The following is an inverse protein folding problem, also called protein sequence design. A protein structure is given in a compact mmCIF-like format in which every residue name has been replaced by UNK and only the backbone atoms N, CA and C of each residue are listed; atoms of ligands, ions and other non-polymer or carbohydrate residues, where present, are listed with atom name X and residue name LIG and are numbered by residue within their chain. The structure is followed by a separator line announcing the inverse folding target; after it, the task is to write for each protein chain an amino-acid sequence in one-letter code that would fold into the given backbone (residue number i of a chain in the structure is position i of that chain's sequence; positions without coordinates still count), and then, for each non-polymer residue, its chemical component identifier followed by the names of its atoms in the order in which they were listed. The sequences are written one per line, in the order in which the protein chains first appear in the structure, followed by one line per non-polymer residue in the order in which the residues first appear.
data_IF_027915389924
#
_entry.id   IF_027915389924
#
_cell.length_a   1.000
_cell.length_b   1.000
_cell.length_c   1.000
_cell.angle_alpha   90.00
_cell.angle_beta   90.00
_cell.angle_gamma   90.00
#
_symmetry.space_group_name_H-M   'P 1'
#
loop_
_entity.id
_entity.type
_entity.pdbx_description
1 polymer ?
#
# COMPACT_ATOMS: atom_id res chain seq x y z
N UNK A 1 11.12 32.07 7.11
CA UNK A 1 11.67 30.44 6.54
C UNK A 1 12.19 29.70 7.60
N UNK A 2 11.90 29.01 8.35
CA UNK A 2 12.75 28.40 9.49
C UNK A 2 13.83 27.04 8.48
N UNK A 3 15.10 26.72 8.93
CA UNK A 3 15.91 25.90 7.77
C UNK A 3 14.83 24.28 7.69
N UNK A 4 14.59 24.50 6.11
CA UNK A 4 13.72 23.40 5.88
C UNK A 4 14.41 22.14 6.11
N UNK A 5 15.31 21.74 6.77
CA UNK A 5 16.25 20.54 6.82
C UNK A 5 16.20 20.41 8.53
N UNK A 6 15.27 20.69 9.51
CA UNK A 6 15.34 20.96 10.84
C UNK A 6 14.18 20.76 11.30
N UNK A 7 13.31 19.82 9.83
CA UNK A 7 11.66 19.34 10.19
C UNK A 7 11.44 18.43 11.39
N UNK A 8 10.55 18.31 11.87
CA UNK A 8 9.88 16.99 12.85
C UNK A 8 8.77 16.57 11.94
N UNK A 9 8.96 15.42 11.93
CA UNK A 9 8.24 14.45 11.24
C UNK A 9 7.49 13.37 12.29
N UNK A 10 5.45 13.27 12.09
CA UNK A 10 5.05 12.60 13.03
C UNK A 10 4.75 11.37 12.17
N UNK A 11 4.40 10.40 12.20
CA UNK A 11 4.32 9.16 11.67
C UNK A 11 2.96 8.86 12.82
N UNK A 12 1.86 8.45 12.01
CA UNK A 12 0.96 7.03 12.47
C UNK A 12 0.81 6.05 12.37
N UNK A 13 1.23 5.35 12.99
CA UNK A 13 1.31 3.86 12.37
C UNK A 13 2.62 3.68 12.72
N UNK A 14 3.49 2.42 12.87
CA UNK A 14 4.67 1.94 13.59
C UNK A 14 5.28 0.99 12.68
N UNK A 15 4.30 0.60 12.09
CA UNK A 15 4.92 -0.63 10.85
C UNK A 15 5.90 -0.63 10.09
N UNK A 16 5.48 -1.34 9.28
CA UNK A 16 7.31 -1.38 7.98
C UNK A 16 7.57 -0.11 7.33
N UNK A 17 5.81 0.96 6.74
CA UNK A 17 5.85 1.82 6.13
C UNK A 17 7.00 2.63 6.54
N UNK A 18 5.81 2.55 8.23
CA UNK A 18 6.73 4.29 9.01
C UNK A 18 8.28 4.48 8.77
N UNK A 19 8.57 2.80 9.09
CA UNK A 19 9.96 2.58 9.43
C UNK A 19 11.15 3.02 8.39
N UNK A 20 10.57 2.63 6.93
CA UNK A 20 10.87 2.57 5.94
C UNK A 20 10.55 3.83 5.42
N UNK A 21 9.77 5.29 5.82
CA UNK A 21 9.62 6.21 5.51
C UNK A 21 10.79 6.98 6.65
N UNK A 22 10.82 6.75 7.74
CA UNK A 22 11.51 7.20 8.76
C UNK A 22 13.07 7.33 8.42
N UNK A 23 13.38 6.00 7.90
CA UNK A 23 14.98 5.68 7.51
C UNK A 23 14.86 6.74 6.23
N UNK A 24 14.03 7.33 5.24
CA UNK A 24 14.29 8.70 4.51
C UNK A 24 14.44 9.65 5.23
N UNK A 25 13.88 9.82 6.00
CA UNK A 25 13.22 11.10 6.36
C UNK A 25 14.64 11.60 7.51
N UNK A 26 15.34 11.02 8.19
CA UNK A 26 16.61 11.06 8.84
C UNK A 26 18.08 11.00 7.78
N UNK A 27 17.71 10.71 6.35
CA UNK A 27 18.43 11.44 5.52
C UNK A 27 18.72 12.76 5.26
N UNK A 28 17.61 13.14 5.45
CA UNK A 28 17.75 14.82 5.49
C UNK A 28 17.69 15.71 7.10
N UNK A 29 18.03 14.83 8.16
CA UNK A 29 18.65 15.15 9.23
C UNK A 29 16.85 15.49 10.45
N UNK A 30 16.09 15.15 9.59
CA UNK A 30 14.63 15.11 10.02
C UNK A 30 14.65 14.40 11.65
N UNK A 31 13.87 14.80 12.81
CA UNK A 31 13.54 14.41 13.64
C UNK A 31 12.19 13.74 13.17
N UNK A 32 12.11 12.05 13.70
CA UNK A 32 10.85 11.54 13.43
C UNK A 32 10.00 10.93 15.08
N UNK A 33 9.29 11.18 14.86
CA UNK A 33 8.25 10.97 16.57
C UNK A 33 6.79 10.12 15.40
N UNK A 34 6.73 8.87 15.99
CA UNK A 34 6.14 7.70 16.15
C UNK A 34 4.50 7.60 16.79
N UNK A 35 3.60 7.26 16.13
CA UNK A 35 2.65 6.27 17.20
C UNK A 35 1.98 5.62 16.68
N UNK A 36 2.26 4.07 17.92
CA UNK A 36 1.70 3.03 17.25
C UNK A 36 1.46 2.19 18.56
N UNK A 37 0.43 1.41 18.69
CA UNK A 37 -0.06 0.43 20.12
C UNK A 37 0.92 -0.38 20.68
N UNK A 38 2.02 -0.39 19.63
CA UNK A 38 2.94 -1.98 19.97
C UNK A 38 4.37 -0.79 20.26
N UNK A 39 5.07 -1.53 21.69
CA UNK A 39 6.15 -1.15 22.03
C UNK A 39 7.12 -1.27 21.31
N UNK A 40 7.86 -0.45 20.96
CA UNK A 40 9.04 -0.74 20.28
C UNK A 40 8.57 -1.96 18.68
N UNK A 41 7.25 -0.49 18.16
CA UNK A 41 6.96 -1.08 16.96
C UNK A 41 8.32 -1.12 15.58
N UNK A 42 8.12 -1.62 14.37
CA UNK A 42 9.31 -1.39 13.50
C UNK A 42 10.02 0.06 12.92
N UNK A 43 9.02 0.83 12.86
CA UNK A 43 9.39 2.25 13.28
C UNK A 43 9.99 3.11 14.27
N UNK A 44 9.65 2.61 15.26
CA UNK A 44 10.24 3.57 16.72
C UNK A 44 11.40 2.85 16.48
N UNK A 45 11.72 1.51 16.40
CA UNK A 45 13.52 1.01 15.97
C UNK A 45 14.48 1.88 15.24
N UNK A 46 13.72 3.22 15.00
CA UNK A 46 14.67 4.15 14.20
C UNK A 46 14.48 5.68 14.06
N UNK A 47 13.40 5.83 15.22
CA UNK A 47 12.55 6.94 15.54
C UNK A 47 13.29 8.01 16.57
N UNK A 48 13.30 9.05 16.50
CA UNK A 48 13.48 9.73 17.77
C UNK A 48 12.98 9.64 19.41
N UNK A 49 11.50 9.31 18.92
CA UNK A 49 10.33 8.73 20.13
C UNK A 49 9.43 8.16 19.32
N UNK A 50 8.90 7.73 20.09
CA UNK A 50 7.52 6.45 20.21
C UNK A 50 5.96 7.13 21.14
N UNK A 51 5.16 7.41 21.01
CA UNK A 51 4.07 7.49 21.64
C UNK A 51 3.55 6.04 21.69
N UNK A 52 2.71 5.58 22.73
CA UNK A 52 2.82 4.54 22.35
C UNK A 52 1.00 4.64 23.31
N UNK A 53 0.44 4.38 21.59
CA UNK A 53 -1.12 4.42 21.61
C UNK A 53 -2.15 3.67 20.83
N UNK A 54 -3.45 3.43 20.61
CA UNK A 54 -4.02 3.26 19.79
C UNK A 54 -4.79 4.35 18.87
N UNK A 55 -4.99 4.03 17.59
CA UNK A 55 -4.79 4.87 16.80
C UNK A 55 -5.91 5.67 16.87
N UNK A 56 -7.36 5.47 17.62
CA UNK A 56 -8.59 6.11 17.83
C UNK A 56 -8.31 6.91 18.99
N UNK A 57 -7.32 7.22 19.51
CA UNK A 57 -6.70 7.96 20.83
C UNK A 57 -6.78 9.30 20.42
N UNK A 58 -7.63 10.15 20.39
CA UNK A 58 -7.62 11.32 20.10
C UNK A 58 -6.43 12.32 20.97
N UNK A 59 -6.16 12.25 22.29
CA UNK A 59 -5.46 12.62 23.01
C UNK A 59 -3.84 12.47 22.37
N UNK A 60 -3.56 11.17 22.27
CA UNK A 60 -1.94 10.69 21.56
C UNK A 60 -1.93 11.13 20.14
N UNK A 61 -3.09 11.34 19.00
CA UNK A 61 -3.02 11.90 18.22
C UNK A 61 -2.50 13.44 18.09
N UNK A 62 -3.76 14.18 19.02
CA UNK A 62 -3.16 15.40 18.97
C UNK A 62 -1.37 16.03 19.40
N UNK A 63 -1.10 14.82 20.38
CA UNK A 63 0.40 15.15 21.01
C UNK A 63 0.76 14.73 19.88
N UNK A 64 1.10 14.08 18.99
CA UNK A 64 2.07 13.61 17.73
C UNK A 64 2.15 14.60 17.14
N UNK A 65 0.73 15.48 16.74
CA UNK A 65 0.64 16.71 15.53
C UNK A 65 1.21 17.63 15.95
N UNK A 66 0.92 18.23 17.26
CA UNK A 66 1.58 18.93 18.11
C UNK A 66 3.06 19.16 17.99
N UNK A 67 3.53 17.94 18.47
CA UNK A 67 4.87 18.16 18.23
C UNK A 67 5.79 17.81 16.87
N UNK A 68 4.89 17.62 15.77
CA UNK A 68 5.39 17.89 14.71
C UNK A 68 5.12 18.97 13.79
N UNK A 69 6.37 19.28 12.48
CA UNK A 69 6.01 20.39 11.79
C UNK A 69 5.33 20.01 11.10
N UNK A 70 5.14 18.40 10.95
CA UNK A 70 4.00 17.91 9.49
C UNK A 70 4.29 16.39 10.24
N UNK A 71 2.73 15.86 9.39
CA UNK A 71 1.87 14.33 10.09
C UNK A 71 2.09 13.84 8.38
N UNK A 72 1.82 12.66 8.70
CA UNK A 72 1.49 11.59 8.00
C UNK A 72 1.24 10.23 8.56
N UNK A 73 0.69 9.55 7.80
CA UNK A 73 0.16 8.03 8.20
C UNK A 73 0.38 6.99 7.40
N UNK A 74 0.84 5.85 7.73
CA UNK A 74 0.99 4.61 7.40
C UNK A 74 0.13 3.92 7.31
N UNK A 75 -1.11 3.66 7.98
CA UNK A 75 -2.71 2.78 8.60
C UNK A 75 -3.67 3.87 7.92
N UNK A 76 -4.67 2.60 7.84
CA UNK A 76 -5.86 3.31 7.26
C UNK A 76 -7.14 3.76 8.53
N UNK A 77 -6.33 2.36 9.79
CA UNK A 77 -7.47 3.14 10.68
C UNK A 77 -7.01 3.95 11.87
N UNK A 78 -7.50 5.12 11.34
CA UNK A 78 -7.38 6.05 12.27
C UNK A 78 -8.45 6.83 12.78
N UNK A 79 -8.35 7.49 13.84
CA UNK A 79 -9.82 8.70 13.80
C UNK A 79 -9.35 9.95 12.79
N UNK A 80 -10.06 10.08 12.06
CA UNK A 80 -10.62 11.32 11.40
C UNK A 80 -11.06 12.44 11.45
N UNK A 81 -11.70 12.41 12.48
CA UNK A 81 -12.60 13.33 13.55
C UNK A 81 -12.01 14.73 14.00
N UNK A 82 -10.60 14.00 14.80
CA UNK A 82 -9.32 14.29 15.64
C UNK A 82 -8.62 15.20 14.26
N UNK A 83 -8.27 14.26 13.34
CA UNK A 83 -7.02 14.76 12.36
C UNK A 83 -7.79 15.92 11.73
N UNK A 84 -9.16 16.22 11.45
CA UNK A 84 -9.73 17.08 10.43
C UNK A 84 -10.06 18.23 11.54
N UNK A 85 -10.25 18.12 13.00
CA UNK A 85 -9.80 19.15 13.57
C UNK A 85 -8.84 20.16 13.91
N UNK A 86 -7.71 18.91 13.83
CA UNK A 86 -6.20 19.72 13.64
C UNK A 86 -5.75 20.22 12.86
N UNK A 87 -6.58 19.83 11.46
CA UNK A 87 -6.10 20.89 10.15
C UNK A 87 -6.73 21.93 9.99
N UNK A 88 -7.83 21.82 10.83
CA UNK A 88 -8.67 23.15 10.39
C UNK A 88 -7.96 24.31 11.65
N UNK A 89 -7.30 23.92 12.47
CA UNK A 89 -6.45 24.33 14.01
C UNK A 89 -5.04 24.99 13.29
N UNK A 90 -4.57 24.68 11.85
CA UNK A 90 -3.85 24.91 11.12
C UNK A 90 -2.41 23.62 11.45
N UNK A 91 -2.64 22.53 11.93
CA UNK A 91 -1.50 21.67 11.88
C UNK A 91 -1.73 20.89 10.30
N UNK A 92 -0.59 20.93 10.00
CA UNK A 92 -0.04 19.79 8.39
C UNK A 92 -0.10 18.47 8.25
N UNK A 93 -1.16 17.64 8.34
CA UNK A 93 -1.09 15.86 7.88
C UNK A 93 -1.59 16.19 6.21
N UNK A 94 -0.43 15.22 5.68
CA UNK A 94 -0.73 14.92 4.59
C UNK A 94 -0.59 13.16 4.28
N UNK A 95 -1.56 12.17 3.37
CA UNK A 95 -2.62 13.05 2.74
C UNK A 95 -3.36 13.72 3.60
N UNK A 96 -4.37 14.46 3.04
CA UNK A 96 -5.24 14.93 4.05
C UNK A 96 -5.96 13.70 4.88
N UNK A 97 -7.11 14.22 5.98
CA UNK A 97 -8.03 13.34 6.95
C UNK A 97 -8.99 12.93 5.65
N UNK A 98 -9.93 13.97 4.94
CA UNK A 98 -10.83 13.99 3.69
C UNK A 98 -10.28 12.39 2.66
N UNK A 99 -9.30 12.92 2.26
CA UNK A 99 -8.69 11.88 1.54
C UNK A 99 -8.59 10.12 2.52
N UNK A 100 -8.15 10.58 3.65
CA UNK A 100 -8.68 8.99 3.87
C UNK A 100 -9.83 8.60 4.50
N UNK A 101 -10.28 9.58 4.93
CA UNK A 101 -11.91 8.95 5.14
C UNK A 101 -12.78 8.81 3.65
N UNK A 102 -12.15 9.05 2.32
CA UNK A 102 -12.49 8.23 1.33
C UNK A 102 -12.65 7.47 1.03
N UNK A 103 -10.74 6.84 1.33
CA UNK A 103 -10.43 5.58 0.77
C UNK A 103 -11.24 4.57 2.23
N UNK A 104 -11.43 5.19 3.23
CA UNK A 104 -11.40 3.99 4.06
C UNK A 104 -12.85 3.06 4.32
N UNK A 105 -13.69 3.78 3.40
CA UNK A 105 -15.06 3.53 2.97
C UNK A 105 -15.00 3.10 1.45
N UNK A 106 -14.63 2.02 1.23
CA UNK A 106 -14.52 1.50 -0.43
C UNK A 106 -15.76 1.59 -1.40
N UNK A 107 -16.98 1.83 -0.52
CA UNK A 107 -18.10 2.21 -2.13
C UNK A 107 -17.56 4.16 -1.82
N UNK A 108 -17.81 4.63 -0.71
CA UNK A 108 -16.96 6.51 -1.23
C UNK A 108 -16.30 6.20 -2.54
N UNK A 109 -15.17 5.17 -2.16
CA UNK A 109 -13.98 5.27 -3.25
C UNK A 109 -14.55 5.02 -4.35
N UNK A 110 -15.13 3.67 -4.53
CA UNK A 110 -15.95 3.57 -6.14
C UNK A 110 -16.81 5.12 -6.60
N UNK A 111 -17.91 5.02 -5.93
CA UNK A 111 -18.43 6.16 -6.02
C UNK A 111 -17.61 7.95 -6.40
N UNK A 112 -16.42 7.85 -6.12
CA UNK A 112 -15.49 8.85 -7.05
C UNK A 112 -14.82 8.58 -7.97
N UNK A 113 -14.60 7.39 -7.65
CA UNK A 113 -13.69 7.26 -9.50
C UNK A 113 -15.23 7.19 -10.51
N UNK A 114 -16.50 6.46 -10.30
CA UNK A 114 -17.53 6.97 -11.47
C UNK A 114 -17.91 8.68 -11.35
N UNK A 115 -18.02 9.35 -10.25
CA UNK A 115 -18.32 10.31 -10.70
C UNK A 115 -16.53 11.37 -11.89
N UNK A 116 -15.80 11.11 -11.39
CA UNK A 116 -14.57 11.54 -11.91
C UNK A 116 -14.60 10.96 -13.51
N UNK A 117 -15.35 9.89 -13.74
CA UNK A 117 -15.26 8.56 -15.17
C UNK A 117 -14.09 8.22 -14.85
N UNK A 118 -13.07 7.72 -13.62
CA UNK A 118 -12.09 6.82 -13.70
C UNK A 118 -12.73 5.66 -14.01
N UNK A 119 -12.05 4.62 -14.66
CA UNK A 119 -12.64 3.30 -15.06
C UNK A 119 -12.52 2.41 -13.89
N UNK A 120 -13.28 1.83 -13.54
CA UNK A 120 -13.43 0.95 -12.60
C UNK A 120 -14.33 0.12 -12.45
N UNK A 121 -14.80 -1.57 -11.98
CA UNK A 121 -15.68 -2.23 -12.61
C UNK A 121 -16.57 -1.64 -11.68
N UNK A 122 -17.92 -2.55 -12.99
CA UNK A 122 -19.42 -2.93 -12.21
C UNK A 122 -19.39 -2.94 -11.13
N UNK A 123 -20.41 -2.36 -10.46
CA UNK A 123 -20.70 -2.26 -8.93
C UNK A 123 -22.06 -2.00 -8.47
N UNK A 124 -22.25 -1.80 -7.43
CA UNK A 124 -23.69 -1.44 -6.90
C UNK A 124 -23.69 -1.67 -4.95
N UNK A 125 -24.01 -0.42 -4.52
CA UNK A 125 -24.25 -1.16 -2.89
C UNK A 125 -25.76 -2.04 -2.73
N UNK A 126 -25.04 -2.43 -1.66
CA UNK A 126 -26.12 -3.59 -0.96
C UNK A 126 -26.79 -2.66 -0.03
N UNK A 127 -28.07 -2.54 -0.16
CA UNK A 127 -29.27 -1.72 0.59
C UNK A 127 -30.13 -2.48 1.43
N UNK A 128 -30.65 -3.48 1.14
CA UNK A 128 -31.90 -4.40 1.87
C UNK A 128 -31.24 -5.99 1.53
N UNK A 129 -31.92 -6.47 0.71
CA UNK A 129 -32.17 -7.83 0.63
C UNK A 129 -31.12 -8.66 -0.37
N UNK A 130 -29.79 -9.06 0.14
CA UNK A 130 -28.52 -9.68 -0.93
C UNK A 130 -29.20 -10.73 -1.64
N UNK A 131 -30.17 -11.29 -1.50
CA UNK A 131 -30.43 -12.48 -2.26
C UNK A 131 -30.99 -11.82 -3.35
N UNK A 132 -32.07 -10.96 -3.34
CA UNK A 132 -32.69 -10.29 -4.50
C UNK A 132 -32.04 -9.22 -5.26
N UNK A 133 -31.18 -8.38 -4.65
CA UNK A 133 -29.79 -7.62 -5.06
C UNK A 133 -28.69 -8.08 -5.83
N UNK A 134 -28.05 -9.50 -5.37
CA UNK A 134 -26.72 -10.22 -6.24
C UNK A 134 -28.13 -11.15 -7.55
N UNK A 135 -29.38 -11.32 -7.50
CA UNK A 135 -30.30 -11.96 -8.50
C UNK A 135 -30.19 -10.35 -9.79
N UNK A 136 -30.52 -9.64 -9.15
CA UNK A 136 -30.59 -8.14 -9.97
C UNK A 136 -29.24 -8.07 -10.68
N UNK A 137 -28.51 -8.02 -9.30
CA UNK A 137 -26.94 -7.44 -10.43
C UNK A 137 -26.27 -8.72 -11.20
N UNK A 138 -26.66 -9.88 -10.94
CA UNK A 138 -26.08 -11.14 -11.92
C UNK A 138 -24.59 -11.56 -11.20
N UNK A 139 -25.09 -12.77 -11.94
CA UNK A 139 -23.50 -13.65 -11.47
C UNK A 139 -22.51 -14.53 -12.34
N UNK A 140 -21.45 -14.07 -11.89
CA UNK A 140 -20.92 -14.41 -10.18
C UNK A 140 -20.73 -13.20 -10.38
N UNK A 141 -20.73 -12.96 -8.67
CA UNK A 141 -20.51 -11.21 -8.31
C UNK A 141 -19.54 -11.75 -7.40
N UNK A 142 -18.44 -10.45 -6.74
CA UNK A 142 -17.83 -10.14 -5.71
C UNK A 142 -18.42 -9.36 -4.68
N UNK A 143 -19.27 -9.73 -3.49
CA UNK A 143 -19.62 -8.84 -2.32
C UNK A 143 -18.11 -8.71 -1.63
N UNK A 144 -18.03 -7.62 -1.49
CA UNK A 144 -16.97 -6.71 -0.55
C UNK A 144 -17.85 -5.55 0.32
N UNK A 145 -17.14 -5.87 1.62
CA UNK A 145 -17.18 -5.01 2.73
C UNK A 145 -16.90 -3.64 2.53
N UNK A 146 -17.52 -2.84 2.90
CA UNK A 146 -17.48 -1.38 2.60
C UNK A 146 -16.16 -0.61 3.56
N UNK A 147 -15.72 -1.67 4.65
CA UNK A 147 -15.27 -1.04 5.58
C UNK A 147 -14.29 -2.06 6.06
N UNK A 148 -12.61 -2.11 6.38
CA UNK A 148 -11.53 -3.20 7.05
C UNK A 148 -11.38 -4.04 6.83
N UNK A 149 -11.75 -3.79 4.78
CA UNK A 149 -11.54 -5.34 4.44
C UNK A 149 -9.72 -5.21 3.92
N UNK A 150 -9.17 -6.17 3.65
CA UNK A 150 -7.58 -5.70 3.20
C UNK A 150 -7.31 -7.52 3.39
N UNK A 151 -6.10 -7.32 2.07
CA UNK A 151 -5.42 -9.10 2.18
C UNK A 151 -6.36 -10.14 1.93
N UNK A 152 -7.72 -9.77 0.90
CA UNK A 152 -8.60 -11.20 1.01
C UNK A 152 -9.83 -11.17 2.13
N UNK A 153 -9.47 -10.29 2.91
CA UNK A 153 -10.66 -9.84 4.13
C UNK A 153 -11.48 -9.07 3.48
N UNK A 154 -13.03 -9.17 3.94
CA UNK A 154 -14.36 -8.81 3.89
C UNK A 154 -14.26 -8.68 2.20
N UNK A 155 -14.37 -10.01 1.64
CA UNK A 155 -14.63 -10.24 -0.28
C UNK A 155 -14.96 -11.78 0.01
N UNK A 156 -16.45 -12.09 -0.53
CA UNK A 156 -16.28 -12.66 -0.75
C UNK A 156 -17.35 -12.93 -2.13
N UNK A 157 -16.74 -14.02 -2.71
CA UNK A 157 -17.30 -14.25 -4.25
C UNK A 157 -18.56 -15.27 -4.22
N UNK A 158 -19.27 -15.05 -4.74
CA UNK A 158 -21.20 -15.22 -4.94
C UNK A 158 -20.82 -16.15 -6.63
N UNK A 159 -20.79 -17.57 -6.61
CA UNK A 159 -20.95 -18.12 -7.49
C UNK A 159 -22.45 -18.38 -7.80
N UNK A 160 -23.28 -18.83 -7.06
CA UNK A 160 -24.51 -19.20 -6.85
C UNK A 160 -25.67 -18.30 -6.36
N UNK A 161 -26.87 -18.91 -6.36
CA UNK A 161 -27.66 -17.71 -5.98
C UNK A 161 -27.47 -18.20 -4.17
N UNK A 162 -26.88 -19.60 -3.89
CA UNK A 162 -27.35 -20.28 -2.70
C UNK A 162 -26.13 -19.66 -1.75
N UNK A 163 -25.15 -19.12 -2.49
CA UNK A 163 -23.46 -18.87 -1.73
C UNK A 163 -23.76 -17.50 -0.75
N UNK A 164 -25.21 -16.64 -1.53
CA UNK A 164 -25.63 -16.03 -0.39
C UNK A 164 -25.71 -16.02 1.31
N UNK A 165 -26.14 -17.41 1.58
CA UNK A 165 -26.10 -18.09 2.55
C UNK A 165 -24.86 -17.75 3.76
N UNK A 166 -23.61 -18.02 2.95
CA UNK A 166 -22.60 -17.49 3.60
C UNK A 166 -22.06 -16.29 3.18
N UNK A 167 -22.76 -15.51 2.97
CA UNK A 167 -22.26 -13.93 2.90
C UNK A 167 -21.37 -13.15 3.34
N UNK A 168 -20.94 -12.05 3.36
CA UNK A 168 -20.86 -11.07 4.50
C UNK A 168 -21.96 -10.84 5.16
N UNK A 169 -21.60 -10.27 6.56
CA UNK A 169 -22.37 -9.86 7.47
C UNK A 169 -22.48 -8.49 8.17
N UNK A 170 -22.19 -7.17 6.88
CA UNK A 170 -22.08 -5.95 7.38
C UNK A 170 -22.39 -5.14 5.97
N UNK A 171 -22.43 -3.97 6.09
CA UNK A 171 -22.07 -2.91 5.27
C UNK A 171 -21.46 -3.50 4.07
N UNK A 172 -21.99 -4.01 2.62
CA UNK A 172 -21.28 -3.96 1.51
C UNK A 172 -21.45 -3.88 0.58
N UNK A 173 -20.45 -3.92 -0.88
CA UNK A 173 -21.45 -3.63 -2.26
C UNK A 173 -21.42 -5.30 -2.97
N UNK A 174 -22.05 -5.20 -3.91
CA UNK A 174 -21.79 -6.26 -5.00
C UNK A 174 -20.95 -5.67 -5.80
N UNK A 175 -19.49 -6.28 -6.51
CA UNK A 175 -18.89 -5.81 -7.88
C UNK A 175 -18.96 -7.14 -8.78
N UNK A 176 -18.72 -7.25 -9.76
CA UNK A 176 -18.23 -7.75 -11.06
C UNK A 176 -17.50 -8.57 -10.87
N UNK A 177 -17.41 -9.83 -10.84
CA UNK A 177 -16.15 -10.48 -10.69
C UNK A 177 -15.32 -10.49 -12.46
N UNK A 178 -14.28 -9.86 -12.22
CA UNK A 178 -13.60 -9.22 -13.69
C UNK A 178 -12.70 -10.31 -14.02
N UNK A 179 -12.97 -10.52 -15.57
CA UNK A 179 -11.90 -11.29 -16.20
C UNK A 179 -10.49 -11.15 -16.46
N UNK A 180 -9.43 -11.00 -15.54
CA UNK A 180 -8.60 -10.80 -15.09
C UNK A 180 -7.65 -11.39 -16.16
N UNK A 181 -6.48 -10.21 -16.85
CA UNK A 181 -5.26 -10.83 -17.44
C UNK A 181 -4.44 -11.17 -16.49
N UNK A 182 -4.01 -9.90 -16.26
CA UNK A 182 -2.86 -9.34 -15.37
C UNK A 182 -3.26 -8.39 -13.83
N UNK A 183 -2.89 -8.80 -12.39
CA UNK A 183 -2.67 -7.03 -12.11
C UNK A 183 -1.72 -6.61 -12.04
N UNK A 184 -2.00 -5.00 -11.83
CA UNK A 184 -1.16 -4.14 -12.43
C UNK A 184 -1.26 -3.21 -11.00
N UNK A 185 -0.31 -2.32 -10.56
CA UNK A 185 -0.05 -1.07 -9.95
C UNK A 185 0.90 -0.23 -10.02
N UNK A 186 0.84 0.81 -9.94
CA UNK A 186 1.26 2.06 -10.05
C UNK A 186 1.49 2.94 -9.05
N UNK A 187 2.77 3.51 -8.68
CA UNK A 187 3.26 4.33 -7.62
C UNK A 187 2.56 5.91 -8.08
N UNK A 188 2.06 6.67 -7.78
CA UNK A 188 1.97 8.03 -8.37
C UNK A 188 2.55 9.25 -6.84
N UNK A 189 2.89 10.19 -7.18
CA UNK A 189 3.42 10.95 -6.49
C UNK A 189 3.10 12.50 -6.55
N UNK A 190 2.37 13.06 -5.93
CA UNK A 190 1.91 14.34 -5.85
C UNK A 190 2.23 15.32 -4.65
N UNK A 191 2.93 16.27 -4.95
CA UNK A 191 3.66 17.63 -4.16
C UNK A 191 2.25 17.72 -3.53
N UNK A 192 2.41 19.30 -2.66
CA UNK A 192 1.50 20.04 -2.20
C UNK A 192 1.48 21.15 -3.59
N UNK A 193 2.82 21.62 -4.14
CA UNK A 193 2.09 22.29 -5.64
C UNK A 193 1.71 21.92 -6.76
N UNK A 194 1.39 20.60 -6.83
CA UNK A 194 0.44 20.09 -8.08
C UNK A 194 1.92 19.35 -8.87
N UNK A 195 2.85 19.42 -8.11
CA UNK A 195 3.57 18.76 -9.03
C UNK A 195 3.79 17.28 -8.86
N UNK A 196 3.76 16.28 -10.45
CA UNK A 196 2.97 14.97 -10.57
C UNK A 196 4.08 13.84 -10.98
N UNK A 197 4.64 13.21 -10.44
CA UNK A 197 5.61 11.75 -11.12
C UNK A 197 5.08 10.42 -10.77
N UNK A 198 4.93 9.85 -11.52
CA UNK A 198 4.41 8.40 -11.80
C UNK A 198 5.38 6.99 -11.90
N UNK A 199 5.72 6.54 -11.36
CA UNK A 199 6.34 5.44 -11.24
C UNK A 199 5.97 4.30 -12.48
N UNK A 200 7.02 3.18 -12.91
CA UNK A 200 6.87 2.06 -13.97
C UNK A 200 5.34 1.67 -13.51
N UNK A 201 4.81 1.07 -14.38
CA UNK A 201 3.67 0.20 -14.06
C UNK A 201 4.15 -1.41 -13.74
N UNK A 202 3.79 -1.72 -12.63
CA UNK A 202 4.51 -2.76 -12.53
C UNK A 202 3.50 -4.13 -12.35
N UNK A 203 3.71 -5.59 -12.44
CA UNK A 203 2.62 -6.10 -12.60
C UNK A 203 3.10 -6.94 -11.11
N UNK A 204 1.29 -7.69 -10.52
CA UNK A 204 1.48 -8.70 -9.38
C UNK A 204 1.03 -9.42 -9.27
N UNK A 205 1.61 -10.64 -8.83
CA UNK A 205 1.34 -11.61 -8.42
C UNK A 205 0.63 -12.92 -7.12
N UNK A 206 -0.38 -12.88 -7.06
CA UNK A 206 -0.86 -13.04 -5.57
C UNK A 206 -0.88 -14.71 -5.26
N UNK A 207 -0.69 -14.83 -4.62
CA UNK A 207 -0.70 -16.54 -3.72
C UNK A 207 -2.20 -16.86 -3.44
N UNK A 208 -3.01 -17.40 -4.38
CA UNK A 208 -3.96 -18.06 -4.04
C UNK A 208 -4.72 -18.29 -2.96
N UNK A 209 -3.85 -18.95 -1.92
CA UNK A 209 -4.28 -19.50 -0.85
C UNK A 209 -4.18 -18.97 0.13
N UNK A 210 -3.98 -17.63 0.03
CA UNK A 210 -3.79 -16.37 0.94
C UNK A 210 -4.49 -14.84 0.51
N UNK A 211 -4.60 -14.92 -0.41
CA UNK A 211 -5.05 -13.51 -1.58
C UNK A 211 -3.97 -12.53 -1.28
N UNK A 212 -2.38 -12.70 -1.06
CA UNK A 212 -1.81 -12.09 -0.99
C UNK A 212 -0.76 -11.31 -1.89
N UNK A 213 -0.19 -9.97 -2.38
CA UNK A 213 0.64 -10.02 -3.17
C UNK A 213 1.47 -11.06 -2.69
N UNK A 214 2.51 -11.78 -3.60
CA UNK A 214 3.40 -12.56 -3.75
C UNK A 214 4.91 -12.22 -4.10
N UNK A 215 4.43 -11.52 -5.35
CA UNK A 215 5.53 -11.34 -6.34
C UNK A 215 5.00 -9.57 -7.28
N UNK A 216 5.91 -9.05 -7.31
CA UNK A 216 5.87 -7.50 -7.78
C UNK A 216 6.51 -7.75 -9.13
N UNK A 217 6.80 -7.53 -10.43
CA UNK A 217 7.71 -7.46 -11.54
C UNK A 217 7.58 -5.72 -11.78
N UNK A 218 9.10 -5.23 -12.30
CA UNK A 218 9.08 -4.03 -12.51
C UNK A 218 10.12 -3.74 -13.78
N UNK A 219 9.63 -3.60 -14.73
CA UNK A 219 8.68 -2.78 -15.27
C UNK A 219 7.65 -3.71 -15.76
N UNK A 220 6.32 -3.50 -15.45
CA UNK A 220 4.85 -5.06 -15.94
C UNK A 220 5.54 -5.39 -17.60
N UNK A 221 5.52 -6.60 -17.48
CA UNK A 221 5.14 -7.01 -18.70
C UNK A 221 4.21 -7.15 -19.46
N UNK A 222 4.04 -5.74 -19.90
CA UNK A 222 2.47 -5.44 -21.04
C UNK A 222 3.28 -4.30 -22.03
N UNK A 223 2.62 -4.14 -22.92
CA UNK A 223 2.72 -3.08 -24.11
C UNK A 223 2.80 -1.76 -23.85
N UNK A 224 2.99 -0.92 -24.59
CA UNK A 224 3.80 0.63 -23.92
C UNK A 224 1.84 1.25 -23.80
N UNK A 225 1.15 1.07 -25.11
CA UNK A 225 -0.09 1.61 -24.61
C UNK A 225 -0.80 1.25 -23.35
N UNK A 226 -1.00 0.23 -22.85
CA UNK A 226 -1.43 -0.35 -21.88
C UNK A 226 -0.35 0.01 -19.99
N UNK A 227 0.70 0.54 -20.44
CA UNK A 227 1.45 1.10 -19.46
C UNK A 227 1.52 2.68 -19.79
N UNK A 228 0.90 3.35 -20.57
CA UNK A 228 0.43 4.81 -20.49
C UNK A 228 -0.76 5.10 -20.12
N UNK A 229 -1.75 3.96 -20.79
CA UNK A 229 -3.22 4.15 -19.94
C UNK A 229 -3.16 3.49 -18.20
N UNK A 230 -2.42 2.82 -17.97
CA UNK A 230 -2.59 2.77 -16.30
C UNK A 230 -1.95 3.89 -15.90
N UNK A 231 -0.63 4.64 -16.39
CA UNK A 231 -0.08 5.64 -15.97
C UNK A 231 -1.03 6.30 -15.93
N UNK A 232 -1.91 6.88 -16.85
CA UNK A 232 -2.85 8.17 -16.99
C UNK A 232 -4.02 8.03 -16.51
N UNK A 233 -4.39 6.92 -16.29
CA UNK A 233 -5.74 6.50 -15.13
C UNK A 233 -5.02 6.86 -13.30
N UNK A 234 -3.79 6.25 -13.07
CA UNK A 234 -3.28 6.21 -11.87
C UNK A 234 -3.22 8.07 -11.69
N UNK A 235 -2.87 9.14 -12.50
CA UNK A 235 -2.46 10.58 -12.24
C UNK A 235 -3.82 10.54 -11.84
N UNK A 236 -4.72 10.81 -12.64
CA UNK A 236 -6.66 11.25 -12.58
C UNK A 236 -6.70 10.66 -11.23
N UNK A 237 -6.69 9.37 -10.84
CA UNK A 237 -6.85 8.84 -9.33
C UNK A 237 -6.48 9.90 -8.29
N UNK A 238 -5.44 10.72 -7.94
CA UNK A 238 -4.53 11.26 -6.91
C UNK A 238 -5.15 12.70 -7.69
N UNK A 239 -5.31 12.98 -8.92
CA UNK A 239 -5.60 13.97 -8.85
C UNK A 239 -6.97 14.57 -7.98
N UNK A 240 -8.45 13.71 -8.55
CA UNK A 240 -9.87 13.50 -8.20
C UNK A 240 -9.67 13.29 -6.61
N UNK A 241 -8.40 13.01 -5.73
CA UNK A 241 -8.62 13.37 -4.45
C UNK A 241 -7.70 14.05 -3.95
N UNK A 242 -7.52 15.59 -4.69
CA UNK A 242 -6.27 16.18 -4.56
C UNK A 242 -5.29 15.99 -3.31
N UNK A 243 -5.04 14.77 -3.89
CA UNK A 243 -3.97 14.21 -2.94
C UNK A 243 -2.48 14.83 -2.77
N UNK A 244 -2.20 15.28 -1.92
CA UNK A 244 -0.36 15.15 -1.46
C UNK A 244 -0.02 14.10 -0.91
N UNK A 245 1.48 13.58 -1.29
CA UNK A 245 2.22 12.10 -0.72
C UNK A 245 2.22 11.28 -2.09
N UNK A 246 2.33 10.09 -1.78
CA UNK A 246 2.69 9.18 -2.92
C UNK A 246 0.94 7.99 -2.51
N UNK A 247 0.75 7.34 -3.84
CA UNK A 247 -0.17 6.44 -3.62
C UNK A 247 -0.12 5.70 -4.76
N UNK A 248 -0.43 4.29 -4.11
CA UNK A 248 -0.63 3.07 -4.68
C UNK A 248 -1.72 2.84 -5.15
N UNK A 249 -2.05 2.83 -6.60
CA UNK A 249 -3.05 2.25 -7.43
C UNK A 249 -3.08 1.34 -8.20
N UNK A 250 -4.14 -0.14 -7.40
CA UNK A 250 -4.25 -0.99 -7.88
C UNK A 250 -5.01 -0.80 -8.74
N UNK A 251 -4.52 -1.95 -9.97
CA UNK A 251 -5.51 -2.15 -11.00
C UNK A 251 -5.96 -3.23 -11.87
N UNK A 252 -6.75 -3.75 -13.06
CA UNK A 252 -7.24 -4.93 -13.00
C UNK A 252 -6.90 -4.34 -14.67
N UNK A 253 -5.86 -5.40 -15.49
CA UNK A 253 -5.84 -5.30 -17.10
C UNK A 253 -6.84 -6.31 -17.03
N UNK A 254 -7.89 -6.45 -18.04
CA UNK A 254 -8.86 -7.05 -18.36
C UNK A 254 -8.35 -8.10 -19.60
N UNK A 255 -8.81 -9.60 -19.96
CA UNK A 255 -8.65 -10.34 -20.73
C UNK A 255 -9.03 -9.64 -22.13
N UNK A 256 -9.87 -8.35 -22.34
CA UNK A 256 -10.30 -7.29 -23.03
C UNK A 256 -9.41 -6.24 -23.47
N UNK A 257 -8.17 -6.12 -22.60
CA UNK A 257 -7.75 -5.50 -22.59
C UNK A 257 -7.51 -3.92 -22.42
N UNK A 258 -8.60 -4.00 -21.28
CA UNK A 258 -9.09 -2.28 -20.70
C UNK A 258 -8.61 -2.74 -19.19
N UNK A 259 -8.21 -1.67 -18.65
CA UNK A 259 -7.56 -1.20 -17.47
C UNK A 259 -8.67 -0.79 -16.55
N UNK A 260 -8.19 -1.30 -15.50
CA UNK A 260 -9.93 -0.85 -14.12
C UNK A 260 -9.03 -0.76 -13.04
N UNK A 261 -9.39 0.02 -12.28
CA UNK A 261 -9.06 0.85 -10.95
C UNK A 261 -9.75 -0.34 -10.13
N UNK A 262 -9.08 -0.95 -9.07
CA UNK A 262 -9.40 -1.58 -7.97
C UNK A 262 -9.60 -1.26 -6.95
N UNK A 263 -8.23 -0.35 -6.27
CA UNK A 263 -8.40 0.09 -5.03
C UNK A 263 -7.36 1.44 -4.94
N UNK A 264 -7.08 2.04 -4.18
CA UNK A 264 -6.26 3.50 -4.09
C UNK A 264 -5.58 3.23 -2.48
N UNK A 265 -4.52 3.21 -2.17
CA UNK A 265 -3.49 2.94 -1.13
C UNK A 265 -3.37 4.89 -0.77
N UNK A 266 -3.26 5.47 0.00
CA UNK A 266 -3.23 6.97 -0.09
C UNK A 266 -2.05 7.22 1.04
N UNK A 267 -0.87 6.30 0.43
CA UNK A 267 0.35 5.70 1.27
C UNK A 267 1.35 5.10 0.50
N UNK A 268 2.44 4.87 0.73
CA UNK A 268 3.70 3.93 0.62
C UNK A 268 2.98 2.63 0.27
N UNK A 269 3.07 2.31 -0.41
CA UNK A 269 2.68 0.50 -0.74
C UNK A 269 3.38 -0.25 -0.90
N UNK A 270 2.70 -1.81 -0.86
CA UNK A 270 3.85 -2.48 -1.19
C UNK A 270 4.40 -2.77 -2.40
N UNK A 271 3.57 -2.89 -3.09
CA UNK A 271 4.00 -3.16 -4.99
C UNK A 271 4.31 -1.80 -5.32
N UNK A 272 5.06 -0.91 -4.36
CA UNK A 272 6.47 0.32 -4.44
C UNK A 272 7.71 0.20 -3.60
N UNK A 273 7.91 -1.33 -3.30
CA UNK A 273 9.47 -1.60 -2.63
C UNK A 273 10.38 -1.61 -3.35
N UNK A 274 10.19 -2.16 -4.44
CA UNK A 274 11.01 -2.56 -5.48
C UNK A 274 11.92 -1.04 -6.10
N UNK A 275 11.19 0.09 -5.23
CA UNK A 275 11.67 1.58 -6.11
C UNK A 275 13.20 1.81 -4.79
N UNK A 276 13.15 0.88 -4.04
CA UNK A 276 14.13 1.30 -2.73
C UNK A 276 15.63 1.03 -3.86
N UNK A 277 15.73 -0.05 -4.54
CA UNK A 277 16.55 -0.32 -4.94
C UNK A 277 16.92 -0.40 -6.32
N UNK A 278 15.65 -0.46 -6.92
CA UNK A 278 15.42 -0.12 -9.01
C UNK A 278 15.30 1.20 -9.20
N UNK A 279 14.90 2.56 -8.50
CA UNK A 279 14.52 3.56 -9.42
C UNK A 279 15.31 4.97 -8.20
N UNK A 280 15.88 5.54 -9.10
CA UNK A 280 16.38 6.85 -8.87
C UNK A 280 16.01 7.22 -7.78
N UNK A 281 14.64 7.19 -7.32
CA UNK A 281 14.31 7.79 -6.07
C UNK A 281 13.22 7.07 -5.38
N UNK A 282 13.31 6.39 -3.89
CA UNK A 282 12.62 5.42 -3.55
C UNK A 282 10.94 5.93 -3.50
N UNK A 283 9.64 5.25 -3.28
CA UNK A 283 8.61 5.30 -2.79
C UNK A 283 8.53 6.61 -1.56
N UNK A 284 9.13 6.21 -0.76
CA UNK A 284 9.46 6.41 0.93
C UNK A 284 9.81 7.86 0.73
N UNK A 285 11.31 8.35 -0.09
CA UNK A 285 11.91 9.43 -0.28
C UNK A 285 11.07 10.56 -1.11
N UNK A 286 10.13 10.18 -1.97
CA UNK A 286 9.14 10.90 -2.71
C UNK A 286 8.36 11.10 -1.92
N UNK A 287 7.57 10.13 -0.96
CA UNK A 287 6.03 10.82 -0.15
C UNK A 287 7.22 11.65 0.88
N UNK A 288 8.31 11.70 1.54
CA UNK A 288 9.12 12.24 2.44
C UNK A 288 9.39 13.78 1.74
N UNK A 289 9.40 13.57 0.41
CA UNK A 289 9.69 15.46 -0.54
C UNK A 289 8.39 15.74 -0.88
N UNK A 290 7.41 15.21 -1.34
CA UNK A 290 5.98 15.41 -1.74
C UNK A 290 5.16 16.02 -0.52
N UNK A 291 5.25 15.78 0.91
CA UNK A 291 5.36 15.71 2.04
C UNK A 291 5.42 17.45 2.38
N UNK A 292 6.89 17.11 3.11
CA UNK A 292 7.77 18.60 3.07
C UNK A 292 7.84 19.64 1.81
N UNK A 293 7.39 19.37 0.58
CA UNK A 293 7.37 20.48 -0.36
C UNK A 293 8.36 20.76 -0.96
N UNK A 294 9.43 19.47 -1.04
CA UNK A 294 10.94 19.87 -1.81
C UNK A 294 10.21 19.00 -3.35
N UNK A 295 11.33 19.35 -4.23
CA UNK A 295 10.78 19.29 -5.51
C UNK A 295 11.06 17.66 -5.59
N UNK A 296 9.97 17.03 -6.37
CA UNK A 296 9.99 15.53 -6.48
C UNK A 296 11.31 15.04 -7.26
N UNK A 297 11.60 13.62 -6.71
CA UNK A 297 12.35 13.04 -7.52
C UNK A 297 12.02 12.52 -8.65
N UNK A 298 13.22 11.89 -9.17
CA UNK A 298 12.70 11.01 -10.30
C UNK A 298 12.88 9.75 -10.46
N UNK A 299 11.70 9.81 -10.76
CA UNK A 299 11.28 8.11 -11.00
C UNK A 299 11.22 6.75 -11.70
N UNK A 300 12.28 7.18 -12.78
CA UNK A 300 13.55 6.39 -13.16
C UNK A 300 13.52 5.47 -13.29
N UNK A 301 13.55 3.97 -13.76
CA UNK A 301 13.78 2.71 -13.51
C UNK A 301 14.88 2.52 -13.92
N UNK A 302 16.03 2.49 -13.46
CA UNK A 302 17.05 2.40 -13.53
C UNK A 302 18.20 0.75 -13.95
N UNK A 303 17.56 -0.13 -13.33
CA UNK A 303 17.48 -1.69 -13.51
C UNK A 303 16.36 -2.50 -13.03
N UNK A 304 15.97 -3.10 -13.95
CA UNK A 304 14.63 -4.50 -13.79
C UNK A 304 14.77 -4.85 -12.42
N UNK A 305 13.37 -5.11 -11.76
CA UNK A 305 13.26 -5.57 -10.70
C UNK A 305 12.31 -6.44 -10.18
N UNK A 306 12.62 -7.85 -9.36
CA UNK A 306 11.39 -8.15 -8.97
C UNK A 306 11.93 -8.49 -7.62
N UNK A 307 10.60 -7.47 -6.69
CA UNK A 307 10.42 -7.80 -5.24
C UNK A 307 8.86 -9.13 -5.37
N UNK A 308 9.88 -9.65 -3.50
CA UNK A 308 9.14 -10.77 -2.95
C UNK A 308 8.72 -10.52 -1.64
N UNK A 309 7.54 -11.12 -1.01
CA UNK A 309 7.43 -11.07 0.32
C UNK A 309 7.80 -11.87 1.03
N UNK A 310 8.62 -11.84 1.75
CA UNK A 310 8.77 -12.55 3.38
C UNK A 310 8.21 -12.20 4.19
N UNK A 311 6.98 -13.70 4.06
CA UNK A 311 6.23 -13.92 4.75
C UNK A 311 6.02 -15.07 5.61
N UNK A 312 5.60 -15.04 6.89
CA UNK A 312 5.51 -16.13 8.08
C UNK A 312 5.14 -17.46 7.65
N UNK A 313 6.02 -18.70 8.01
CA UNK A 313 5.33 -19.71 7.36
C UNK A 313 4.16 -20.49 7.65
N UNK A 314 3.63 -21.24 7.07
CA UNK A 314 2.41 -22.01 8.22
C UNK A 314 2.76 -22.94 9.10
N UNK A 315 1.92 -23.17 9.68
CA UNK A 315 2.43 -24.01 11.17
C UNK A 315 3.07 -23.29 12.22
N UNK A 316 3.81 -22.23 11.75
CA UNK A 316 4.62 -21.04 12.65
C UNK A 316 3.94 -20.06 13.42
N UNK A 317 4.38 -20.22 14.06
CA UNK A 317 4.10 -18.94 15.55
C UNK A 317 4.73 -18.56 17.11
N UNK A 318 5.66 -16.82 17.18
CA UNK A 318 6.27 -17.16 18.04
C UNK A 318 7.33 -16.19 17.31
N UNK A 319 8.54 -16.08 17.91
CA UNK A 319 9.60 -15.53 17.57
C UNK A 319 10.18 -16.01 16.18
N UNK A 320 10.49 -14.66 15.75
CA UNK A 320 10.61 -15.32 14.23
C UNK A 320 12.31 -15.95 14.00
N UNK A 321 12.73 -16.49 13.33
CA UNK A 321 13.69 -17.30 12.96
C UNK A 321 13.63 -17.30 11.45
N UNK A 322 15.01 -16.64 11.21
CA UNK A 322 14.82 -16.71 9.25
C UNK A 322 16.28 -17.80 8.84
N UNK A 323 15.20 -18.49 8.53
CA UNK A 323 16.42 -19.76 7.86
C UNK A 323 16.97 -19.15 6.30
N UNK A 324 17.85 -19.30 5.75
CA UNK A 324 18.07 -19.04 4.38
C UNK A 324 18.74 -17.33 4.29
N UNK A 325 18.87 -17.08 5.26
CA UNK A 325 19.57 -15.51 5.08
C UNK A 325 20.62 -15.57 4.22
N UNK A 326 21.63 -16.48 4.66
CA UNK A 326 22.84 -16.26 4.11
C UNK A 326 23.45 -16.38 2.58
N UNK A 327 22.71 -17.77 1.86
CA UNK A 327 22.26 -17.55 0.83
C UNK A 327 22.10 -16.77 0.15
N UNK A 328 20.71 -16.12 0.48
CA UNK A 328 19.83 -15.09 0.07
C UNK A 328 20.87 -14.12 -0.41
N UNK A 329 21.59 -13.42 0.79
CA UNK A 329 22.80 -12.29 0.69
C UNK A 329 23.67 -13.21 0.06
N UNK A 330 24.03 -14.42 -0.24
CA UNK A 330 25.18 -14.45 -1.94
C UNK A 330 24.39 -14.32 -2.84
N UNK A 331 23.18 -14.39 -3.10
CA UNK A 331 22.68 -14.01 -4.36
C UNK A 331 22.69 -12.67 -5.03
N UNK A 332 23.39 -12.56 -6.47
CA UNK A 332 23.85 -11.31 -7.07
C UNK A 332 22.65 -10.75 -7.08
N UNK A 333 22.40 -9.17 -6.79
CA UNK A 333 21.08 -8.30 -6.60
C UNK A 333 20.00 -8.52 -5.60
N UNK A 334 20.48 -9.64 -4.75
CA UNK A 334 19.60 -9.48 -3.84
C UNK A 334 19.57 -8.48 -2.81
N UNK A 335 18.56 -7.87 -2.23
CA UNK A 335 18.62 -6.78 -1.17
C UNK A 335 17.58 -7.44 -0.44
N UNK A 336 17.97 -7.45 0.97
CA UNK A 336 17.17 -7.91 1.81
C UNK A 336 16.32 -7.01 2.83
N UNK A 337 15.34 -6.77 3.39
CA UNK A 337 14.93 -5.79 4.03
C UNK A 337 13.71 -6.72 4.86
N UNK A 338 14.38 -6.96 6.35
CA UNK A 338 13.53 -7.19 7.51
C UNK A 338 13.20 -6.24 8.24
N UNK A 339 11.53 -6.41 9.01
CA UNK A 339 10.84 -5.50 9.35
C UNK A 339 11.00 -4.90 10.71
N UNK A 340 11.86 -6.50 11.35
CA UNK A 340 12.10 -6.08 12.51
C UNK A 340 10.59 -6.28 13.89
N UNK A 341 9.52 -7.17 13.08
CA UNK A 341 8.40 -7.61 13.82
C UNK A 341 8.69 -8.90 14.88
N UNK A 342 8.83 -8.45 16.19
CA UNK A 342 9.12 -9.49 17.11
C UNK A 342 8.23 -10.82 17.08
N UNK A 343 7.37 -11.11 16.59
CA UNK A 343 6.46 -11.81 16.12
C UNK A 343 5.94 -11.86 15.13
N UNK A 344 6.63 -13.56 14.42
CA UNK A 344 6.01 -14.18 13.33
C UNK A 344 4.54 -15.17 13.22
N UNK A 345 3.91 -14.89 12.26
CA UNK A 345 2.62 -16.05 12.35
C UNK A 345 2.32 -16.22 10.99
N UNK A 346 1.42 -16.87 10.58
CA UNK A 346 1.17 -17.46 9.05
C UNK A 346 1.03 -16.42 8.11
N UNK A 347 1.17 -16.12 7.25
CA UNK A 347 1.23 -15.50 6.07
C UNK A 347 1.46 -13.82 6.44
N UNK A 348 2.00 -13.38 7.64
CA UNK A 348 2.44 -11.74 8.23
C UNK A 348 3.65 -11.81 7.84
N UNK A 349 3.56 -10.61 6.56
CA UNK A 349 4.47 -9.63 6.12
C UNK A 349 5.47 -9.55 6.68
N UNK A 350 6.48 -10.30 7.28
CA UNK A 350 8.14 -10.06 7.81
C UNK A 350 8.99 -9.52 7.29
N UNK A 351 9.52 -9.18 6.12
CA UNK A 351 9.72 -8.69 5.48
C UNK A 351 9.54 -8.45 3.58
N UNK A 352 10.62 -8.02 2.93
CA UNK A 352 10.80 -8.41 1.68
C UNK A 352 12.20 -8.58 0.78
N UNK A 353 12.53 -8.96 -0.39
CA UNK A 353 13.51 -9.23 -0.60
C UNK A 353 12.93 -8.22 -2.55
N UNK A 354 14.25 -7.49 -2.64
CA UNK A 354 14.28 -7.24 -4.08
C UNK A 354 15.52 -7.60 -4.96
N UNK A 355 15.56 -8.15 -5.89
CA UNK A 355 16.18 -8.54 -6.67
C UNK A 355 16.21 -8.04 -8.14
N UNK A 356 17.67 -7.43 -8.11
CA UNK A 356 17.78 -6.07 -9.19
C UNK A 356 18.48 -7.16 -10.47
N UNK A 357 18.36 -7.34 -12.01
CA UNK A 357 19.11 -7.58 -12.53
C UNK A 357 18.80 -6.85 -14.30
N UNK A 358 19.53 -7.03 -14.83
CA UNK A 358 19.66 -6.47 -16.71
C UNK A 358 18.67 -6.70 -17.41
N UNK A 359 18.13 -8.35 -17.02
CA UNK A 359 17.00 -9.34 -17.58
C UNK A 359 16.15 -9.64 -16.49
N UNK A 360 15.26 -9.17 -16.78
CA UNK A 360 13.84 -9.45 -15.97
C UNK A 360 13.91 -10.90 -15.60
N UNK A 361 13.95 -11.87 -16.67
CA UNK A 361 13.79 -13.39 -16.41
C UNK A 361 15.12 -14.18 -15.62
N UNK A 362 16.14 -13.57 -15.70
CA UNK A 362 16.88 -13.71 -15.05
C UNK A 362 16.66 -12.80 -13.27
N UNK A 363 15.92 -12.16 -13.00
CA UNK A 363 15.46 -11.64 -12.17
C UNK A 363 14.37 -12.79 -11.89
N UNK A 364 13.75 -13.41 -12.26
CA UNK A 364 12.40 -14.26 -12.08
C UNK A 364 13.00 -15.38 -11.30
N UNK A 365 13.87 -15.78 -12.22
CA UNK A 365 14.57 -17.44 -11.66
C UNK A 365 15.33 -16.98 -10.33
N UNK A 366 15.98 -15.71 -10.10
CA UNK A 366 16.68 -15.78 -8.45
C UNK A 366 15.71 -15.52 -7.81
N UNK A 367 14.44 -14.72 -8.33
CA UNK A 367 13.09 -15.00 -7.42
C UNK A 367 12.74 -16.02 -6.91
N UNK A 368 13.01 -16.90 -7.56
CA UNK A 368 12.16 -18.20 -7.26
C UNK A 368 13.32 -19.00 -5.90
N UNK A 369 14.73 -18.95 -6.56
CA UNK A 369 15.77 -19.54 -5.77
C UNK A 369 14.98 -18.78 -4.60
N UNK A 370 14.92 -17.37 -4.23
CA UNK A 370 14.84 -17.09 -3.20
C UNK A 370 13.47 -17.43 -2.23
N UNK A 371 12.27 -17.51 -3.15
CA UNK A 371 11.31 -18.48 -2.28
C UNK A 371 11.11 -19.46 -1.48
N UNK A 372 12.15 -20.32 -2.45
CA UNK A 372 12.65 -21.55 -1.92
C UNK A 372 13.68 -21.59 -0.33
N UNK A 373 14.45 -20.87 -0.70
CA UNK A 373 15.64 -20.99 0.06
C UNK A 373 14.97 -20.10 1.90
N UNK A 374 14.70 -19.22 1.92
CA UNK A 374 14.42 -18.55 2.60
C UNK A 374 12.71 -18.88 3.47
N UNK A 375 12.83 -18.69 4.39
CA UNK A 375 11.67 -19.09 5.09
C UNK A 375 11.88 -18.58 6.86
N UNK A 376 10.64 -18.27 7.01
CA UNK A 376 10.21 -17.81 8.42
C UNK A 376 9.62 -18.41 9.03
N UNK A 377 10.41 -18.87 10.47
CA UNK A 377 9.55 -20.27 11.08
C UNK A 377 9.79 -19.47 12.48
N UNK A 378 9.13 -19.65 13.41
CA UNK A 378 9.39 -19.58 15.07
C UNK A 378 10.50 -20.29 15.36
N UNK A 379 10.82 -20.29 16.53
CA UNK A 379 12.08 -20.89 17.80
C UNK A 379 10.96 -21.76 18.44
#
# INVERSE_FOLDING_TARGET
MGNKMDLKLGIIGGGQLGKMMAQEARKFGFKVFVLDPTPGSPASQVADSQIVADFYNAEKIKELVEKSDISTYEIEHINTDVLKELVYKGYTVHPSPEVLETIKDKSRQKQMLNQNHIPTSRWKMVEKDLYSEVIDFGLPAVQKACHGGYDGRGVFVIHEKQDVLNALKCDSFLEELVDIEKELAVMVARSAKGEIKCYPVVEMAFDERANICDTVIAPARVNQRIQQEASDIAVSCVEALDGVGIFGIEMFLTRAGKVLVNEIAPRPHNSGHYTIEACATSQFEQHIRAIAGFPLGSTELLVPAVMINILGEEGYEGRPNFAGIEDVLAIPGASIHIYGKKTTKPFRKMGHVTIVDKNIDTALEKAEIVKHKLKVKSY
#
